data_IF_585935938956
#
_entry.id   IF_585935938956
#
_cell.length_a   1.000
_cell.length_b   1.000
_cell.length_c   1.000
_cell.angle_alpha   90.00
_cell.angle_beta   90.00
_cell.angle_gamma   90.00
#
_symmetry.space_group_name_H-M   'P 1'
#
loop_
_entity.id
_entity.type
_entity.pdbx_description
1 polymer ?
#
# COMPACT_ATOMS: atom_id res chain seq x y z
N UNK A 1 -20.96 0.26 -51.43
CA UNK A 1 -21.37 0.42 -49.90
C UNK A 1 -21.72 -0.31 -49.44
N UNK A 2 -22.25 -1.85 -49.83
CA UNK A 2 -22.73 -2.58 -48.89
C UNK A 2 -21.18 -3.48 -48.21
N UNK A 3 -20.15 -3.41 -48.89
CA UNK A 3 -18.85 -4.60 -48.49
C UNK A 3 -18.31 -3.40 -47.49
N UNK A 4 -18.19 -1.90 -47.70
CA UNK A 4 -17.26 -1.19 -46.55
C UNK A 4 -17.87 -0.60 -45.43
N UNK A 5 -19.67 -0.87 -45.34
CA UNK A 5 -20.16 -1.09 -44.12
C UNK A 5 -19.94 -2.19 -43.57
N UNK A 6 -19.56 -3.54 -43.92
CA UNK A 6 -19.23 -4.72 -42.82
C UNK A 6 -17.84 -4.50 -42.35
N UNK A 7 -16.99 -4.07 -42.94
CA UNK A 7 -15.48 -3.88 -42.88
C UNK A 7 -15.45 -2.78 -41.81
N UNK A 8 -16.43 -1.53 -41.52
CA UNK A 8 -16.01 -0.48 -40.80
C UNK A 8 -17.48 -1.32 -39.24
N UNK A 9 -18.09 -2.76 -39.53
CA UNK A 9 -18.83 -3.06 -38.52
C UNK A 9 -17.95 -3.85 -37.78
N UNK A 10 -16.93 -4.67 -38.39
CA UNK A 10 -16.16 -5.34 -37.91
C UNK A 10 -14.99 -4.72 -37.29
N UNK A 11 -14.49 -3.39 -37.49
CA UNK A 11 -13.32 -2.73 -36.70
C UNK A 11 -13.76 -2.10 -35.47
N UNK A 12 -15.16 -1.80 -35.42
CA UNK A 12 -16.24 -1.43 -33.96
C UNK A 12 -16.21 -2.54 -33.31
N UNK A 13 -16.37 -3.58 -33.57
CA UNK A 13 -16.46 -4.90 -32.41
C UNK A 13 -15.06 -5.42 -32.08
N UNK A 14 -13.95 -5.11 -33.05
CA UNK A 14 -12.92 -5.74 -32.23
C UNK A 14 -12.03 -4.86 -31.00
N UNK A 15 -12.60 -3.25 -31.50
CA UNK A 15 -12.47 -2.28 -30.46
C UNK A 15 -12.73 -2.13 -29.14
N UNK A 16 -13.87 -3.26 -29.27
CA UNK A 16 -14.83 -3.30 -27.67
C UNK A 16 -14.35 -4.69 -26.69
N UNK A 17 -13.26 -5.64 -27.40
CA UNK A 17 -13.15 -6.12 -26.72
C UNK A 17 -11.76 -6.66 -26.03
N UNK A 18 -11.30 -5.17 -26.17
CA UNK A 18 -9.74 -5.09 -25.74
C UNK A 18 -10.31 -4.30 -23.95
N UNK A 19 -11.18 -4.22 -23.63
CA UNK A 19 -11.48 -3.07 -22.89
C UNK A 19 -11.79 -3.57 -21.24
N UNK A 20 -11.80 -5.01 -21.08
CA UNK A 20 -12.20 -6.25 -19.67
C UNK A 20 -10.93 -6.28 -19.31
N UNK A 21 -10.04 -5.53 -18.70
CA UNK A 21 -9.23 -5.89 -17.69
C UNK A 21 -10.05 -5.95 -16.31
N UNK A 22 -10.00 -7.33 -16.21
CA UNK A 22 -10.76 -7.76 -14.93
C UNK A 22 -9.64 -7.06 -13.91
N UNK A 23 -9.98 -5.84 -13.26
CA UNK A 23 -9.73 -5.44 -11.85
C UNK A 23 -10.16 -5.96 -11.01
N UNK A 24 -9.88 -6.70 -10.89
CA UNK A 24 -10.20 -7.99 -9.57
C UNK A 24 -10.58 -6.84 -8.16
N UNK A 25 -11.18 -6.44 -7.24
CA UNK A 25 -11.21 -5.68 -6.58
C UNK A 25 -9.69 -6.33 -5.25
N UNK A 26 -9.07 -5.49 -5.58
CA UNK A 26 -7.78 -6.63 -3.94
C UNK A 26 -8.70 -6.59 -3.20
N UNK A 27 -8.97 -7.33 -2.21
CA UNK A 27 -9.37 -7.46 -1.48
C UNK A 27 -8.14 -6.61 -0.22
N UNK A 28 -8.77 -5.60 0.32
CA UNK A 28 -7.87 -4.77 1.10
C UNK A 28 -8.16 -5.09 2.64
N UNK A 29 -7.01 -6.12 3.09
CA UNK A 29 -7.25 -6.26 4.42
C UNK A 29 -6.93 -5.06 5.11
N UNK A 30 -7.50 -5.00 6.23
CA UNK A 30 -7.44 -4.06 7.02
C UNK A 30 -5.55 -4.04 7.74
N UNK A 31 -5.48 -2.61 7.51
CA UNK A 31 -3.83 -2.55 8.49
C UNK A 31 -3.80 -3.41 9.61
N UNK A 32 -2.52 -4.17 9.42
CA UNK A 32 -2.43 -4.72 10.66
C UNK A 32 -1.87 -3.57 11.40
N UNK A 33 -2.06 -3.14 13.25
CA UNK A 33 -1.56 -2.48 13.88
C UNK A 33 -0.59 -2.88 14.63
N UNK A 34 0.29 -2.16 14.64
CA UNK A 34 1.73 -2.11 15.10
C UNK A 34 2.49 -1.38 15.88
N UNK A 35 2.49 -1.57 17.09
CA UNK A 35 3.00 -0.48 18.21
C UNK A 35 4.93 -1.11 18.02
N UNK A 36 5.17 0.15 17.52
CA UNK A 36 6.70 0.07 17.43
C UNK A 36 7.39 0.63 18.41
N UNK A 37 7.46 0.09 19.91
CA UNK A 37 8.08 0.54 20.60
C UNK A 37 10.06 0.80 20.58
N UNK A 38 10.17 1.95 20.76
CA UNK A 38 11.96 2.15 20.58
C UNK A 38 12.60 1.64 21.69
N UNK A 39 13.67 0.95 21.77
CA UNK A 39 15.11 0.35 22.52
C UNK A 39 15.23 2.08 23.30
N UNK A 40 14.89 3.25 22.82
CA UNK A 40 15.22 4.61 23.94
C UNK A 40 14.42 5.65 22.73
N UNK A 41 15.16 6.67 23.12
CA UNK A 41 14.52 8.68 23.06
C UNK A 41 15.34 8.10 21.28
N UNK A 42 14.45 8.92 20.57
CA UNK A 42 14.28 9.25 19.43
C UNK A 42 15.97 9.86 19.11
N UNK A 43 17.30 9.42 18.17
CA UNK A 43 18.49 10.29 17.76
C UNK A 43 18.47 9.68 16.45
N UNK A 44 19.87 10.45 15.85
CA UNK A 44 19.96 9.51 14.63
C UNK A 44 20.30 8.64 13.76
N UNK A 45 20.00 7.70 14.32
CA UNK A 45 20.00 6.31 14.35
C UNK A 45 18.44 5.64 13.88
N UNK A 46 18.26 6.40 14.36
CA UNK A 46 16.23 6.23 14.47
C UNK A 46 15.85 6.90 13.59
N UNK A 47 16.74 7.53 12.42
CA UNK A 47 15.57 8.55 11.56
C UNK A 47 15.28 7.60 10.94
N UNK A 48 15.52 6.37 9.85
CA UNK A 48 15.48 5.81 8.77
C UNK A 48 13.20 5.30 9.41
N UNK A 49 13.35 5.07 10.90
CA UNK A 49 11.87 4.44 11.06
C UNK A 49 10.96 5.81 10.43
N UNK A 50 10.78 6.62 11.67
CA UNK A 50 10.59 8.13 10.78
C UNK A 50 9.97 8.50 9.41
N UNK A 51 11.09 8.44 8.77
CA UNK A 51 11.24 8.09 7.41
C UNK A 51 10.73 7.46 6.39
N UNK A 52 10.20 6.02 7.32
CA UNK A 52 9.60 5.07 6.30
C UNK A 52 8.21 5.44 6.73
N UNK A 53 7.65 5.82 8.14
CA UNK A 53 6.65 6.46 8.43
C UNK A 53 5.67 7.45 7.70
N UNK A 54 6.81 8.30 7.52
CA UNK A 54 5.92 9.57 6.53
C UNK A 54 5.94 9.52 5.04
N UNK A 55 7.04 8.73 4.56
CA UNK A 55 6.62 8.61 3.14
C UNK A 55 5.59 7.35 2.97
N UNK A 56 4.71 6.61 3.99
CA UNK A 56 4.11 5.70 4.12
C UNK A 56 4.15 4.67 3.65
N UNK A 57 5.92 3.94 3.92
CA UNK A 57 6.10 2.64 3.65
C UNK A 57 5.72 1.52 4.17
N UNK A 58 5.10 1.78 5.73
CA UNK A 58 4.58 0.82 6.48
C UNK A 58 2.68 0.57 5.62
N UNK A 59 2.52 2.32 5.58
CA UNK A 59 0.87 1.24 5.40
C UNK A 59 0.72 0.97 4.07
N UNK A 60 1.77 1.10 2.66
CA UNK A 60 2.04 0.84 1.01
C UNK A 60 2.07 -0.68 1.92
N UNK A 61 3.00 -1.56 3.04
CA UNK A 61 2.37 -3.17 3.08
C UNK A 61 1.74 -3.11 4.04
N UNK A 62 0.29 -2.29 3.93
CA UNK A 62 -0.70 -3.09 4.90
C UNK A 62 0.02 -2.75 6.78
N UNK A 63 0.39 -1.67 7.34
CA UNK A 63 0.90 -1.68 8.44
C UNK A 63 0.20 -0.36 8.85
N UNK A 64 -0.27 -0.61 10.47
CA UNK A 64 -0.60 0.52 10.66
C UNK A 64 -0.11 0.88 11.95
N UNK A 65 1.49 1.45 12.10
CA UNK A 65 2.22 1.77 12.84
C UNK A 65 2.44 2.86 13.45
N UNK A 66 2.01 2.68 14.80
CA UNK A 66 2.45 3.33 16.38
C UNK A 66 3.38 3.97 16.75
N UNK A 67 4.00 4.59 16.68
CA UNK A 67 5.55 5.00 17.38
C UNK A 67 5.41 5.09 18.34
N UNK A 68 6.19 4.75 19.27
CA UNK A 68 6.33 4.83 21.06
C UNK A 68 8.19 5.01 21.38
N UNK A 69 8.41 6.18 21.94
CA UNK A 69 9.34 6.48 22.62
C UNK A 69 9.46 5.57 23.96
N UNK A 70 10.62 4.95 24.27
CA UNK A 70 11.25 4.34 25.28
C UNK A 70 12.64 4.86 26.05
N UNK A 71 12.88 4.17 27.32
CA UNK A 71 13.74 4.89 28.31
C UNK A 71 14.95 3.57 28.48
N UNK A 72 15.04 2.74 27.38
CA UNK A 72 15.79 1.46 27.89
C UNK A 72 14.61 0.29 26.99
N UNK A 73 15.52 -0.69 26.74
CA UNK A 73 14.94 -2.08 26.19
C UNK A 73 13.95 -2.99 27.30
N UNK A 74 14.19 -2.01 28.74
CA UNK A 74 12.86 -2.93 30.13
C UNK A 74 11.87 -2.19 29.56
N UNK A 75 11.85 -0.78 29.19
CA UNK A 75 10.80 -0.09 29.30
C UNK A 75 9.88 -0.26 27.98
N UNK A 76 10.80 -0.67 27.18
CA UNK A 76 10.42 -1.00 25.76
C UNK A 76 9.57 -2.41 25.27
N UNK A 77 10.09 -3.63 26.66
CA UNK A 77 9.42 -4.42 26.59
C UNK A 77 7.97 -4.94 27.27
N UNK A 78 8.01 -3.36 28.25
CA UNK A 78 6.88 -3.17 28.93
C UNK A 78 5.41 -2.59 28.19
N UNK A 79 5.60 -2.27 26.95
CA UNK A 79 4.87 -1.41 25.98
C UNK A 79 3.91 -2.49 24.90
N UNK A 80 4.97 -3.80 24.89
CA UNK A 80 4.52 -4.77 23.68
C UNK A 80 4.11 -6.12 24.36
#
# INVERSE_FOLDING_TARGET
>A
MKRVAISLVLLTIVSSVVGFELTAPSAQTAPQKVVFALNWFPVGDHAAYWVALEKGYYKQRGLDVDMQNSKGSGDSIAKV
#
